data_IF_503596534444
#
_entry.id   IF_503596534444
#
_cell.length_a   1.000
_cell.length_b   1.000
_cell.length_c   1.000
_cell.angle_alpha   90.00
_cell.angle_beta   90.00
_cell.angle_gamma   90.00
#
_symmetry.space_group_name_H-M   'P 1'
#
loop_
_entity.id
_entity.type
_entity.pdbx_description
1 polymer ?
#
# COMPACT_ATOMS: atom_id res chain seq x y z
N UNK A 1 -5.45 -27.75 14.90
CA UNK A 1 -4.39 -26.65 14.43
C UNK A 1 -4.32 -25.37 15.39
N UNK A 2 -4.42 -25.10 16.11
CA UNK A 2 -4.64 -23.88 16.55
C UNK A 2 -3.44 -22.60 16.62
N UNK A 3 -2.47 -22.77 15.79
CA UNK A 3 -1.38 -21.81 15.43
C UNK A 3 -1.75 -20.67 15.50
N UNK A 4 -2.30 -19.55 15.11
CA UNK A 4 -3.07 -18.37 15.74
C UNK A 4 -4.37 -18.43 15.66
N UNK A 5 -4.67 -17.56 16.27
CA UNK A 5 -6.59 -17.34 16.61
C UNK A 5 -6.94 -16.53 15.50
N UNK A 6 -7.88 -17.25 15.33
CA UNK A 6 -8.43 -16.79 14.05
C UNK A 6 -9.92 -15.73 13.90
N UNK A 7 -10.26 -15.67 15.75
CA UNK A 7 -11.30 -14.36 15.75
C UNK A 7 -11.08 -13.99 16.74
N UNK A 8 -11.21 -12.57 16.49
CA UNK A 8 -11.25 -11.65 18.15
C UNK A 8 -10.15 -10.53 17.91
N UNK A 9 -10.68 -9.91 18.93
CA UNK A 9 -9.82 -8.23 18.91
C UNK A 9 -8.39 -8.39 19.35
N UNK A 10 -8.05 -9.89 19.68
CA UNK A 10 -7.60 -9.78 21.12
C UNK A 10 -7.88 -9.50 22.34
N UNK A 11 -6.93 -9.78 23.80
CA UNK A 11 -7.76 -8.89 24.75
C UNK A 11 -7.30 -7.63 25.51
N UNK A 12 -8.10 -6.57 25.69
CA UNK A 12 -7.87 -5.67 25.53
C UNK A 12 -7.26 -4.80 26.94
N UNK A 13 -5.79 -4.88 26.30
CA UNK A 13 -4.38 -4.78 27.40
C UNK A 13 -3.46 -5.64 27.34
N UNK A 14 -3.29 -6.14 26.18
CA UNK A 14 -2.12 -6.93 26.14
C UNK A 14 -1.56 -6.66 24.22
N UNK A 15 -0.48 -5.81 24.49
CA UNK A 15 -0.13 -5.21 22.94
C UNK A 15 0.55 -6.56 21.86
N UNK A 16 0.68 -7.42 22.49
CA UNK A 16 1.68 -8.57 22.14
C UNK A 16 0.40 -9.67 21.92
N UNK A 17 -0.87 -10.23 22.32
CA UNK A 17 -2.17 -11.10 21.47
C UNK A 17 -2.56 -9.97 20.72
N UNK A 18 -2.67 -8.49 20.80
CA UNK A 18 -3.76 -7.52 19.63
C UNK A 18 -3.17 -7.81 18.68
N UNK A 19 -1.13 -7.88 18.32
CA UNK A 19 -0.32 -7.77 17.08
C UNK A 19 -0.35 -9.20 16.50
N UNK A 20 -0.37 -10.37 17.35
CA UNK A 20 -0.55 -11.69 16.90
C UNK A 20 -1.97 -12.20 16.25
N UNK A 21 -2.86 -11.55 16.52
CA UNK A 21 -4.16 -11.34 15.81
C UNK A 21 -4.33 -10.34 14.75
N UNK A 22 -3.38 -9.80 14.32
CA UNK A 22 -3.34 -9.15 13.17
C UNK A 22 -2.72 -9.66 11.94
N UNK A 23 -1.92 -10.45 12.18
CA UNK A 23 -0.77 -11.17 10.80
C UNK A 23 -2.22 -11.48 10.18
N UNK A 24 -3.03 -12.97 10.40
CA UNK A 24 -3.83 -13.14 9.35
C UNK A 24 -4.20 -12.35 8.63
N UNK A 25 -5.30 -11.26 9.05
CA UNK A 25 -5.74 -10.38 8.39
C UNK A 25 -4.87 -9.21 7.56
N UNK A 26 -4.09 -9.25 7.63
CA UNK A 26 -2.83 -8.29 6.98
C UNK A 26 -2.38 -9.02 5.92
N UNK A 27 -1.66 -10.65 6.67
CA UNK A 27 -1.86 -10.77 5.02
C UNK A 27 -2.84 -11.24 4.33
N UNK A 28 -3.22 -11.77 4.57
CA UNK A 28 -5.53 -12.40 3.64
C UNK A 28 -5.42 -11.37 2.60
N UNK A 29 -5.15 -9.69 3.37
CA UNK A 29 -5.02 -8.35 2.61
C UNK A 29 -4.01 -8.18 2.02
N UNK A 30 -2.61 -8.56 2.65
CA UNK A 30 -1.73 -8.33 1.65
C UNK A 30 -0.83 -8.83 0.46
N UNK A 31 -1.40 -10.36 0.77
CA UNK A 31 -0.76 -11.50 -0.18
C UNK A 31 -1.28 -10.99 -1.61
N UNK A 32 -2.45 -10.72 -1.80
CA UNK A 32 -3.00 -10.03 -3.08
C UNK A 32 -2.24 -8.90 -4.07
N UNK A 33 -2.00 -7.96 -3.14
CA UNK A 33 -1.18 -7.00 -3.30
C UNK A 33 0.61 -7.01 -3.80
N UNK A 34 0.97 -8.14 -2.84
CA UNK A 34 2.47 -8.24 -2.96
C UNK A 34 2.68 -8.72 -4.69
N UNK A 35 2.31 -9.46 -4.93
CA UNK A 35 2.64 -10.43 -6.40
C UNK A 35 1.68 -9.10 -7.55
N UNK A 36 1.14 -8.36 -7.53
CA UNK A 36 0.92 -7.10 -8.35
C UNK A 36 2.51 -5.89 -8.04
N UNK A 37 2.65 -5.50 -7.42
CA UNK A 37 3.43 -4.50 -7.23
C UNK A 37 4.89 -5.06 -7.39
N UNK A 38 5.51 -6.50 -7.10
CA UNK A 38 6.46 -7.14 -7.32
C UNK A 38 6.58 -7.10 -8.67
N UNK A 39 5.32 -7.78 -9.80
CA UNK A 39 5.39 -7.81 -11.41
C UNK A 39 5.63 -6.30 -11.55
N UNK A 40 5.13 -5.16 -11.24
CA UNK A 40 5.18 -3.75 -11.20
C UNK A 40 6.77 -3.21 -11.60
N UNK A 41 7.03 -3.47 -10.41
CA UNK A 41 8.44 -3.12 -10.12
C UNK A 41 9.43 -3.60 -10.96
N UNK A 42 9.20 -5.08 -11.19
CA UNK A 42 10.14 -5.86 -12.47
C UNK A 42 9.73 -5.10 -13.72
N UNK A 43 8.70 -4.83 -13.84
CA UNK A 43 8.44 -4.59 -15.56
C UNK A 43 9.38 -2.77 -15.42
N UNK A 44 8.67 -2.24 -14.79
CA UNK A 44 9.96 -0.83 -14.64
C UNK A 44 10.97 -0.95 -14.26
N UNK A 45 11.39 -1.82 -14.04
CA UNK A 45 13.04 -2.19 -13.91
C UNK A 45 13.68 -2.48 -15.14
N UNK A 46 12.85 -3.34 -16.00
CA UNK A 46 13.42 -3.67 -16.81
C UNK A 46 13.13 -2.62 -18.69
N UNK A 47 12.29 -2.04 -17.77
CA UNK A 47 12.14 -1.01 -18.90
C UNK A 47 13.35 0.46 -18.96
N UNK A 48 13.24 0.28 -17.78
CA UNK A 48 14.87 1.26 -17.08
C UNK A 48 16.47 0.93 -17.42
N UNK A 49 16.20 -0.63 -17.05
CA UNK A 49 17.62 -1.29 -17.33
C UNK A 49 17.77 -1.19 -19.56
N UNK A 50 16.85 -0.64 -19.81
CA UNK A 50 16.72 -0.76 -21.37
C UNK A 50 17.02 0.98 -21.94
N UNK A 51 17.61 1.83 -20.71
CA UNK A 51 17.66 3.58 -21.39
C UNK A 51 19.07 3.91 -21.89
N UNK A 52 18.87 4.51 -22.51
CA UNK A 52 20.31 5.31 -23.12
C UNK A 52 21.02 5.79 -21.90
N UNK A 53 20.68 6.16 -20.67
CA UNK A 53 21.74 7.05 -19.53
C UNK A 53 22.11 5.56 -18.60
N UNK A 54 21.73 4.42 -18.78
CA UNK A 54 22.20 3.62 -17.81
C UNK A 54 22.94 2.49 -18.89
N UNK A 55 23.14 2.76 -19.93
CA UNK A 55 23.88 1.80 -20.92
C UNK A 55 25.47 2.46 -20.92
N UNK A 56 24.91 4.05 -21.32
CA UNK A 56 26.50 5.14 -20.97
C UNK A 56 26.90 4.91 -19.59
N UNK A 57 26.06 4.49 -18.66
CA UNK A 57 26.54 4.38 -17.19
C UNK A 57 27.45 3.18 -17.31
N UNK A 58 27.11 2.05 -18.21
CA UNK A 58 27.87 0.87 -18.17
C UNK A 58 29.04 1.26 -19.21
N UNK A 59 28.82 1.34 -20.05
CA UNK A 59 30.35 2.09 -21.16
C UNK A 59 30.78 2.71 -20.25
N UNK A 60 30.88 3.30 -19.42
CA UNK A 60 31.96 4.01 -18.19
C UNK A 60 32.41 3.61 -17.11
N UNK A 61 32.14 2.17 -17.73
CA UNK A 61 32.75 1.28 -16.34
C UNK A 61 32.20 1.32 -14.68
N UNK A 62 31.35 1.53 -14.77
CA UNK A 62 30.96 1.71 -13.54
C UNK A 62 30.57 0.41 -12.62
N UNK A 63 30.44 -0.13 -11.63
CA UNK A 63 30.22 -1.54 -11.26
C UNK A 63 28.35 -1.53 -11.38
N UNK A 64 28.04 -2.63 -11.77
CA UNK A 64 26.78 -3.35 -12.06
C UNK A 64 25.83 -3.03 -10.93
N UNK A 65 26.43 -3.24 -9.55
CA UNK A 65 25.74 -2.80 -8.40
C UNK A 65 25.31 -1.46 -7.97
N UNK A 66 26.21 -0.61 -8.45
CA UNK A 66 26.07 1.07 -8.48
C UNK A 66 24.87 1.66 -9.22
N UNK A 67 25.21 1.14 -10.62
CA UNK A 67 24.23 1.35 -11.61
C UNK A 67 22.60 1.08 -11.26
N UNK A 68 22.16 -0.40 -10.87
CA UNK A 68 21.29 -1.13 -10.05
C UNK A 68 20.66 0.33 -9.20
N UNK A 69 21.22 -0.16 -7.93
CA UNK A 69 20.85 0.80 -6.94
C UNK A 69 20.49 2.19 -6.74
N UNK A 70 21.68 2.69 -7.62
CA UNK A 70 21.41 3.88 -7.91
C UNK A 70 21.32 5.00 -8.58
N UNK A 71 21.01 4.32 -10.05
CA UNK A 71 20.58 4.82 -11.12
C UNK A 71 19.49 4.29 -11.90
N UNK A 72 19.02 2.84 -11.79
CA UNK A 72 18.08 2.15 -12.02
C UNK A 72 17.12 2.29 -11.23
N UNK A 73 17.25 1.70 -9.86
CA UNK A 73 16.32 1.72 -8.83
C UNK A 73 15.45 3.00 -8.40
N UNK A 74 15.92 4.03 -8.49
CA UNK A 74 15.48 5.31 -8.16
C UNK A 74 14.32 5.76 -8.84
N UNK A 75 14.71 5.61 -10.24
CA UNK A 75 13.91 6.14 -11.23
C UNK A 75 12.67 4.74 -11.70
N UNK A 76 12.95 3.74 -11.33
CA UNK A 76 12.15 2.74 -11.72
C UNK A 76 11.42 2.17 -10.46
N UNK A 77 11.69 2.94 -9.46
CA UNK A 77 10.35 2.70 -8.52
C UNK A 77 9.50 3.66 -7.63
N UNK A 78 9.37 4.51 -8.98
CA UNK A 78 8.47 5.96 -9.03
C UNK A 78 6.89 5.60 -9.14
N UNK A 79 7.33 4.37 -10.13
CA UNK A 79 5.51 3.89 -11.18
C UNK A 79 4.68 3.12 -9.78
N UNK A 80 5.88 2.11 -9.08
CA UNK A 80 5.60 1.41 -7.87
C UNK A 80 4.85 2.47 -7.15
N UNK A 81 6.00 3.01 -6.47
CA UNK A 81 5.44 4.41 -5.04
C UNK A 81 3.41 4.78 -5.92
N UNK A 82 3.33 5.24 -6.36
CA UNK A 82 2.10 5.59 -7.54
C UNK A 82 1.16 4.79 -6.90
N UNK A 83 1.63 3.69 -7.38
CA UNK A 83 0.82 2.49 -7.22
C UNK A 83 -0.08 1.96 -5.80
N UNK A 84 1.31 2.03 -5.07
CA UNK A 84 0.90 1.63 -3.72
C UNK A 84 -0.21 2.85 -3.56
N UNK A 85 -0.43 4.07 -3.08
CA UNK A 85 -0.47 4.82 -2.42
C UNK A 85 -2.25 4.90 -3.72
N UNK A 86 -2.47 4.45 -5.02
CA UNK A 86 -4.12 4.44 -5.52
C UNK A 86 -3.98 3.04 -4.68
N UNK A 87 -3.54 2.27 -4.10
CA UNK A 87 -3.75 0.63 -3.88
C UNK A 87 -4.46 0.54 -2.40
N UNK A 88 -4.18 1.91 -2.03
CA UNK A 88 -4.53 1.91 -0.39
C UNK A 88 -5.98 2.26 -0.55
N UNK A 89 -6.84 2.54 -1.43
CA UNK A 89 -7.94 2.66 -1.62
C UNK A 89 -8.53 1.18 -1.80
N UNK A 90 -7.92 0.44 -3.00
CA UNK A 90 -8.21 -0.68 -3.10
C UNK A 90 -8.34 -2.06 -1.91
N UNK A 91 -6.70 -1.41 -1.05
CA UNK A 91 -6.95 -2.09 0.67
C UNK A 91 -7.92 -1.71 1.58
N UNK A 92 -8.29 -0.63 1.40
CA UNK A 92 -9.50 -0.25 2.30
C UNK A 92 -11.03 -0.75 1.91
N UNK A 93 -11.06 -0.78 0.60
CA UNK A 93 -11.95 -2.00 0.28
C UNK A 93 -12.23 -3.20 0.73
N UNK A 94 -11.22 -3.84 0.24
CA UNK A 94 -10.80 -5.93 0.89
C UNK A 94 -10.76 -5.60 2.26
N UNK A 95 -9.99 -4.67 3.40
CA UNK A 95 -10.20 -4.49 4.71
C UNK A 95 -11.55 -4.92 5.52
N UNK A 96 -12.76 -4.22 4.20
CA UNK A 96 -14.27 -4.30 5.08
C UNK A 96 -14.58 -6.19 5.09
N UNK A 97 -14.33 -6.46 4.68
CA UNK A 97 -14.18 -8.39 4.23
C UNK A 97 -13.78 -8.86 5.80
N UNK A 98 -12.21 -8.49 5.52
CA UNK A 98 -11.57 -8.96 6.75
C UNK A 98 -11.61 -8.37 7.47
N UNK A 99 -12.41 -7.60 7.67
CA UNK A 99 -13.34 -7.13 9.22
C UNK A 99 -14.45 -7.92 9.38
N UNK A 100 -14.89 -7.91 8.61
CA UNK A 100 -16.44 -9.02 8.89
C UNK A 100 -16.12 -10.22 8.82
N UNK A 101 -15.24 -10.79 8.41
CA UNK A 101 -14.84 -12.51 8.41
C UNK A 101 -14.08 -12.80 9.37
N UNK A 102 -13.16 -11.87 9.58
CA UNK A 102 -12.44 -12.22 11.19
C UNK A 102 -12.89 -10.87 12.32
N UNK A 103 -14.35 -11.49 12.28
CA UNK A 103 -15.21 -10.26 13.71
C UNK A 103 -14.69 -9.24 13.94
N UNK A 104 -13.82 -8.44 13.35
CA UNK A 104 -12.83 -7.41 14.08
C UNK A 104 -13.95 -6.20 14.06
N UNK A 105 -13.87 -5.19 15.21
CA UNK A 105 -14.35 -3.90 14.99
C UNK A 105 -13.90 -3.07 14.18
N UNK A 106 -14.31 -2.40 13.10
CA UNK A 106 -13.38 -1.66 12.34
C UNK A 106 -14.59 -0.82 11.51
N UNK A 107 -13.58 0.40 10.83
CA UNK A 107 -14.55 1.14 10.14
C UNK A 107 -15.31 0.56 9.12
N UNK A 108 -15.15 0.14 8.40
CA UNK A 108 -15.36 -0.71 7.17
C UNK A 108 -17.24 -1.73 7.57
N UNK A 109 -16.50 -2.42 9.03
CA UNK A 109 -17.80 -3.10 9.27
C UNK A 109 -19.09 -2.39 9.65
N UNK A 110 -18.33 -0.73 10.83
CA UNK A 110 -19.59 0.03 10.88
C UNK A 110 -20.08 0.72 9.72
N UNK A 111 -19.63 0.98 8.72
CA UNK A 111 -20.58 1.54 7.39
C UNK A 111 -21.27 0.26 6.88
N UNK A 112 -20.78 -0.74 7.03
CA UNK A 112 -21.22 -1.99 6.55
C UNK A 112 -22.94 -1.83 7.24
N UNK A 113 -22.86 -2.28 8.43
CA UNK A 113 -23.76 -2.19 9.88
C UNK A 113 -24.90 -0.88 9.71
N UNK A 114 -24.15 -0.05 9.72
CA UNK A 114 -25.11 1.48 9.14
C UNK A 114 -25.58 1.45 8.14
N UNK A 115 -25.04 0.86 7.04
CA UNK A 115 -25.92 0.49 5.54
C UNK A 115 -26.87 -0.03 5.92
N UNK A 116 -26.78 -1.09 6.62
CA UNK A 116 -27.74 -2.28 6.46
C UNK A 116 -29.09 -1.18 7.53
N UNK A 117 -28.49 -0.92 8.91
CA UNK A 117 -29.56 0.07 9.45
C UNK A 117 -30.27 1.31 8.73
N UNK A 118 -30.08 1.43 7.70
CA UNK A 118 -30.26 2.88 6.89
C UNK A 118 -30.05 3.95 7.59
N UNK A 119 -28.72 4.00 8.70
CA UNK A 119 -28.69 5.39 9.05
C UNK A 119 -27.42 6.27 7.93
N UNK A 120 -27.99 6.83 7.21
CA UNK A 120 -27.19 7.42 6.07
C UNK A 120 -26.57 9.00 6.47
N UNK A 121 -26.84 9.21 8.15
CA UNK A 121 -26.20 10.11 8.79
C UNK A 121 -24.57 9.47 9.16
N UNK A 122 -24.55 8.57 9.80
CA UNK A 122 -23.07 7.50 10.22
C UNK A 122 -22.73 7.22 9.06
N UNK A 123 -23.00 6.88 8.05
CA UNK A 123 -22.47 6.08 6.65
C UNK A 123 -22.26 7.41 5.74
N UNK A 124 -22.03 8.46 6.27
CA UNK A 124 -21.84 9.59 5.30
C UNK A 124 -20.55 10.16 6.11
N UNK A 125 -20.77 10.33 7.01
CA UNK A 125 -19.46 11.06 8.36
C UNK A 125 -18.46 10.09 8.52
N UNK A 126 -19.05 8.62 8.36
CA UNK A 126 -17.52 7.42 8.26
C UNK A 126 -17.07 7.36 6.74
N UNK A 127 -17.89 7.95 5.54
CA UNK A 127 -17.48 7.70 4.46
C UNK A 127 -16.53 9.07 4.14
N UNK A 128 -17.22 9.95 4.95
CA UNK A 128 -15.96 11.44 4.82
C UNK A 128 -14.39 11.08 5.43
N UNK A 129 -15.03 10.13 6.64
CA UNK A 129 -13.61 10.09 7.32
C UNK A 129 -12.51 9.41 6.44
N UNK A 130 -12.92 8.33 6.05
CA UNK A 130 -12.54 7.56 5.06
C UNK A 130 -11.42 7.77 4.02
N UNK A 131 -12.40 9.02 3.59
CA UNK A 131 -12.01 9.73 1.86
C UNK A 131 -10.85 10.71 2.29
N UNK A 132 -11.01 11.44 3.87
CA UNK A 132 -9.82 12.01 3.91
C UNK A 132 -8.82 11.51 4.08
N UNK A 133 -8.51 10.46 4.96
CA UNK A 133 -7.59 9.60 5.33
C UNK A 133 -6.54 9.05 4.01
N UNK A 134 -7.80 8.75 3.03
CA UNK A 134 -7.10 8.23 1.47
C UNK A 134 -6.60 9.46 0.50
N UNK A 135 -7.34 10.62 0.87
CA UNK A 135 -6.29 11.80 0.26
C UNK A 135 -5.26 11.76 0.98
N UNK A 136 -5.16 11.76 2.18
CA UNK A 136 -3.74 11.69 3.26
C UNK A 136 -2.63 10.99 2.57
N UNK A 137 -3.52 9.99 2.39
CA UNK A 137 -2.37 8.80 2.08
C UNK A 137 -1.69 8.69 0.26
N UNK A 138 -2.62 8.98 -0.07
CA UNK A 138 -2.13 9.39 -1.78
C UNK A 138 -1.41 10.63 -1.67
N UNK A 139 -1.45 11.63 -0.53
CA UNK A 139 -0.86 12.96 -0.97
C UNK A 139 0.68 12.57 -0.41
N UNK A 140 0.77 12.13 1.02
CA UNK A 140 2.17 11.14 1.17
C UNK A 140 2.99 9.85 -0.49
N UNK A 141 2.10 9.71 -0.79
CA UNK A 141 2.47 8.54 -1.97
C UNK A 141 3.15 9.98 -3.03
N UNK A 142 2.12 10.50 -3.30
CA UNK A 142 3.06 11.94 -4.02
C UNK A 142 4.33 12.66 -3.32
N UNK A 143 4.07 13.21 -2.28
CA UNK A 143 5.50 13.96 -1.59
C UNK A 143 6.67 12.71 -1.82
N UNK A 144 6.55 11.48 -1.14
CA UNK A 144 7.44 10.62 -1.43
C UNK A 144 7.78 10.42 -2.81
N UNK A 145 7.03 10.36 -4.12
CA UNK A 145 7.45 10.53 -5.42
C UNK A 145 8.12 12.03 -5.89
N UNK A 146 7.79 13.14 -5.28
CA UNK A 146 8.08 13.99 -5.49
C UNK A 146 9.68 14.55 -4.97
N UNK A 147 9.96 13.93 -3.82
CA UNK A 147 11.23 14.00 -2.57
C UNK A 147 12.08 12.86 -3.62
N UNK A 148 11.84 11.55 -4.11
CA UNK A 148 12.49 10.72 -4.62
C UNK A 148 13.24 11.45 -6.53
N UNK A 149 12.04 12.07 -7.31
CA UNK A 149 11.99 12.48 -8.29
C UNK A 149 12.39 13.99 -8.33
N UNK A 150 13.83 14.95 -8.21
CA UNK A 150 13.53 16.12 -8.51
C UNK A 150 13.22 16.60 -9.82
N UNK A 151 13.07 15.67 -10.74
CA UNK A 151 12.62 16.17 -12.43
C UNK A 151 11.48 16.55 -12.51
N UNK A 152 10.30 16.31 -11.48
CA UNK A 152 8.58 16.44 -11.62
C UNK A 152 8.99 17.99 -11.18
N UNK A 153 10.04 18.79 -10.14
CA UNK A 153 9.92 19.98 -10.20
C UNK A 153 10.10 21.27 -11.29
N UNK A 154 10.70 20.64 -12.78
CA UNK A 154 10.91 21.32 -13.66
C UNK A 154 9.62 21.62 -14.50
N UNK A 155 8.62 20.24 -14.71
CA UNK A 155 7.08 20.29 -15.61
C UNK A 155 6.12 21.50 -15.23
N UNK A 156 5.79 22.22 -13.80
CA UNK A 156 4.89 22.74 -13.56
C UNK A 156 5.76 24.49 -13.63
#
# INVERSE_FOLDING_TARGET
LRWLPVIGAGEIGDPLDQATHLILPSFAVGLGWVGYIARLARASMLEVMNENYVRAAWAFGLKSNTVIYRYALKVAVLPTITMIGIGFGHLLSGTVFAEIIFARPGIGKLIFDMVMSRNFPVVQGAVMVTAAMYVITTLVADLMVAWLDPRVRESL
#
